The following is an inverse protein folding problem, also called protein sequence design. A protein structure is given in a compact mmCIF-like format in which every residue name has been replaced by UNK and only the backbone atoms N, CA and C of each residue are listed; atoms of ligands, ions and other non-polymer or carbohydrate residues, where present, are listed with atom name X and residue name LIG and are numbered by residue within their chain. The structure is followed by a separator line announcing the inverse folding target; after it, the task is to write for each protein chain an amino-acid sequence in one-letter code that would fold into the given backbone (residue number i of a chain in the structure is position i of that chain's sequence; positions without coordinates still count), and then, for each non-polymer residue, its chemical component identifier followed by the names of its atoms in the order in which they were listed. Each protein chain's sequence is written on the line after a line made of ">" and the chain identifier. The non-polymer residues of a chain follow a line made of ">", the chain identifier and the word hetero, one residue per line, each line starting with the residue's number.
data_IF_473632172571
#
_entry.id   IF_473632172571
#
_cell.length_a   1.000
_cell.length_b   1.000
_cell.length_c   1.000
_cell.angle_alpha   90.00
_cell.angle_beta   90.00
_cell.angle_gamma   90.00
#
_symmetry.space_group_name_H-M   'P 1'
#
loop_
_entity.id
_entity.type
_entity.pdbx_description
1 polymer ?
#
# COMPACT_ATOMS: atom_id res chain seq x y z
N UNK A 1 -9.95 3.27 2.82
CA UNK A 1 -8.95 3.47 2.73
C UNK A 1 -8.33 4.45 2.41
N UNK A 2 -7.30 4.97 2.45
CA UNK A 2 -6.97 6.67 2.21
C UNK A 2 -5.79 6.10 0.80
N UNK A 3 -5.53 6.79 0.21
CA UNK A 3 -4.08 7.22 -0.96
C UNK A 3 -3.62 8.41 -1.00
N UNK A 4 -2.39 8.06 -0.14
CA UNK A 4 -1.61 9.94 -0.54
C UNK A 4 -0.41 9.62 -1.42
N UNK A 5 -0.55 10.05 -2.93
CA UNK A 5 0.24 10.24 -3.84
C UNK A 5 0.83 11.62 -3.94
N UNK A 6 2.16 11.51 -4.21
CA UNK A 6 2.92 12.58 -4.48
C UNK A 6 4.08 12.72 -5.03
N UNK A 7 4.81 13.87 -5.41
CA UNK A 7 6.47 13.62 -5.97
C UNK A 7 7.15 13.28 -4.58
N UNK A 8 8.72 12.51 -5.35
CA UNK A 8 9.25 12.24 -3.88
C UNK A 8 9.96 13.35 -2.98
N UNK A 9 10.14 12.81 -2.07
CA UNK A 9 11.08 13.93 -0.95
C UNK A 9 10.05 14.92 -0.15
N UNK A 10 8.88 14.38 -0.79
CA UNK A 10 7.80 16.70 0.05
C UNK A 10 7.41 15.77 1.30
N UNK A 11 7.47 14.88 1.93
CA UNK A 11 7.40 14.58 3.11
C UNK A 11 6.12 13.62 3.53
N UNK A 12 5.52 12.56 2.47
CA UNK A 12 4.21 11.76 2.77
C UNK A 12 4.64 10.95 3.67
N UNK A 13 6.04 9.96 3.56
CA UNK A 13 6.34 8.84 4.59
C UNK A 13 6.42 9.84 5.95
N UNK A 14 6.89 10.60 6.38
CA UNK A 14 6.93 11.61 7.55
C UNK A 14 5.70 11.84 8.06
N UNK A 15 4.34 12.12 7.26
CA UNK A 15 3.44 12.40 7.61
C UNK A 15 2.31 11.11 7.81
N UNK A 16 2.54 9.91 7.04
CA UNK A 16 1.93 8.62 7.28
C UNK A 16 2.68 8.04 8.52
N UNK A 17 4.15 8.58 9.19
CA UNK A 17 4.83 7.71 10.28
C UNK A 17 3.79 8.70 11.67
N UNK A 18 3.68 9.20 10.92
CA UNK A 18 2.85 10.11 12.48
C UNK A 18 1.59 10.12 12.95
N UNK A 19 0.55 9.32 11.65
CA UNK A 19 -0.27 9.51 11.52
C UNK A 19 -1.06 7.37 11.61
N UNK A 20 0.17 6.78 12.00
CA UNK A 20 0.02 5.51 11.36
C UNK A 20 1.14 4.45 11.94
N UNK A 21 1.60 4.19 13.25
CA UNK A 21 2.24 3.11 13.82
C UNK A 21 2.60 2.28 13.15
N UNK A 22 2.19 1.12 12.73
CA UNK A 22 1.90 -0.06 11.53
C UNK A 22 2.64 0.14 10.46
N UNK A 23 3.68 0.49 10.16
CA UNK A 23 4.14 0.91 8.80
C UNK A 23 5.15 -0.65 7.92
N UNK A 24 4.67 -0.75 6.64
CA UNK A 24 5.24 -1.67 5.87
C UNK A 24 5.61 -0.95 4.47
N UNK A 25 7.18 -1.08 4.50
CA UNK A 25 7.96 -0.43 3.19
C UNK A 25 7.91 -1.88 2.42
N UNK A 26 7.17 -1.62 1.34
CA UNK A 26 6.92 -1.96 -0.08
C UNK A 26 8.54 -2.74 -0.95
N UNK A 27 9.57 -1.48 -0.78
CA UNK A 27 10.77 -0.77 -1.69
C UNK A 27 11.51 -2.27 -1.20
N UNK A 28 11.28 -2.70 -0.18
CA UNK A 28 12.24 -4.23 0.48
C UNK A 28 11.78 -5.35 -0.19
N UNK A 29 12.61 -5.77 -1.33
CA UNK A 29 12.40 -6.86 -1.38
C UNK A 29 11.74 -8.34 -0.80
N UNK A 30 12.62 -8.23 0.19
CA UNK A 30 12.14 -9.72 1.23
C UNK A 30 11.21 -9.55 1.64
N UNK A 31 10.70 -8.28 2.07
CA UNK A 31 9.48 -8.20 2.48
C UNK A 31 8.37 -8.39 1.32
N UNK A 32 8.65 -7.96 0.06
CA UNK A 32 7.52 -8.48 -0.83
C UNK A 32 7.78 -10.33 -1.25
N UNK A 33 8.92 -10.39 -0.78
CA UNK A 33 8.53 -11.91 -1.49
C UNK A 33 8.16 -12.58 0.08
N UNK A 34 8.54 -12.12 0.57
CA UNK A 34 7.06 -12.97 2.57
C UNK A 34 5.74 -12.66 1.90
N UNK A 35 5.55 -12.04 1.72
CA UNK A 35 4.04 -11.78 1.12
C UNK A 35 3.62 -12.47 0.20
N UNK A 36 4.63 -12.53 -1.22
CA UNK A 36 3.96 -13.28 -2.43
C UNK A 36 3.78 -14.68 -1.74
N UNK A 37 2.12 -14.71 -2.54
CA UNK A 37 1.41 -16.24 -2.75
C UNK A 37 0.96 -16.35 -1.08
N UNK A 38 0.44 -14.93 -0.29
CA UNK A 38 -0.10 -15.13 0.86
C UNK A 38 -0.70 -13.57 1.27
N UNK A 39 -0.65 -12.84 0.43
CA UNK A 39 -1.36 -11.58 0.43
C UNK A 39 -2.27 -11.42 1.39
N UNK A 40 -3.65 -12.10 0.97
CA UNK A 40 -5.00 -12.11 2.10
C UNK A 40 -4.62 -12.47 3.27
N UNK A 41 -4.22 -13.15 3.46
CA UNK A 41 -3.63 -13.87 5.34
C UNK A 41 -2.77 -12.69 5.67
N UNK A 42 -1.67 -11.97 5.06
CA UNK A 42 -0.66 -10.82 5.37
C UNK A 42 -1.69 -9.70 5.89
N UNK A 43 -2.63 -9.20 4.80
CA UNK A 43 -3.30 -8.25 5.20
C UNK A 43 -4.76 -8.35 6.14
N UNK A 44 -5.00 -9.69 6.70
CA UNK A 44 -5.88 -10.09 7.34
C UNK A 44 -5.21 -9.99 9.14
N UNK A 45 -3.91 -10.47 9.01
CA UNK A 45 -2.95 -10.36 10.21
C UNK A 45 -2.17 -8.98 10.80
N UNK A 46 -2.11 -8.10 9.62
CA UNK A 46 -2.10 -6.35 9.88
C UNK A 46 -2.47 -6.37 11.30
N UNK A 47 -2.07 -6.03 12.37
CA UNK A 47 -2.65 -4.78 13.18
C UNK A 47 -2.29 -3.37 12.71
N UNK A 48 -4.23 -3.10 12.64
CA UNK A 48 -4.82 -1.75 11.75
C UNK A 48 -4.51 -1.02 12.93
N UNK A 49 -5.13 0.92 12.13
CA UNK A 49 -4.17 1.15 11.11
C UNK A 49 -3.05 0.46 10.79
N UNK A 50 -2.77 0.29 9.40
CA UNK A 50 -1.86 0.08 8.83
C UNK A 50 -1.00 0.72 7.65
N UNK A 51 0.11 1.50 7.34
CA UNK A 51 0.59 1.83 6.05
C UNK A 51 1.03 1.24 5.11
N UNK A 52 0.89 0.77 3.97
CA UNK A 52 1.69 0.47 2.99
C UNK A 52 2.26 1.68 2.26
N UNK A 53 3.86 1.49 2.03
CA UNK A 53 4.48 2.65 1.31
C UNK A 53 5.10 1.89 0.44
N UNK A 54 5.21 3.10 -0.88
CA UNK A 54 5.53 2.53 -2.23
C UNK A 54 4.22 1.37 -2.95
N UNK A 55 3.32 1.27 -2.72
CA UNK A 55 1.89 0.30 -2.84
C UNK A 55 2.29 -0.30 -4.53
N UNK A 56 2.90 1.12 -5.42
CA UNK A 56 2.81 -0.05 -7.11
C UNK A 56 3.98 -0.72 -7.03
N UNK A 57 4.88 -1.36 -6.03
CA UNK A 57 5.89 -2.16 -6.02
C UNK A 57 5.14 -3.86 -5.78
N UNK A 58 3.80 -3.93 -5.28
CA UNK A 58 3.07 -4.74 -4.92
C UNK A 58 1.43 -4.23 -5.79
N UNK A 59 1.37 -4.60 -6.85
CA UNK A 59 -0.20 -4.66 -7.31
C UNK A 59 -1.38 -5.82 -6.48
N UNK A 60 -0.27 -6.96 -6.42
CA UNK A 60 -1.25 -7.69 -5.73
C UNK A 60 -1.84 -7.68 -4.46
N UNK A 61 -1.16 -6.89 -3.45
CA UNK A 61 -1.45 -6.10 -2.18
C UNK A 61 -3.15 -5.36 -2.10
N UNK A 62 -3.22 -4.93 -3.31
CA UNK A 62 -4.50 -4.20 -3.35
C UNK A 62 -5.36 -4.63 -3.69
N UNK A 63 -5.20 -6.10 -4.32
CA UNK A 63 -6.20 -7.32 -4.67
C UNK A 63 -6.85 -7.93 -3.09
N UNK A 64 -5.99 -7.86 -2.31
CA UNK A 64 -6.11 -8.54 -0.79
C UNK A 64 -6.32 -7.08 -0.06
N UNK A 65 -6.21 -6.08 -0.14
CA UNK A 65 -6.81 -4.89 0.75
C UNK A 65 -8.34 -5.06 0.50
N UNK A 66 -8.62 -4.83 -0.77
CA UNK A 66 -9.87 -5.23 -1.71
C UNK A 66 -10.99 -5.88 -0.89
N UNK A 67 -10.49 -7.06 -0.84
CA UNK A 67 -11.00 -8.54 -0.30
C UNK A 67 -11.44 -8.01 1.27
N UNK A 68 -10.42 -7.83 1.66
CA UNK A 68 -10.29 -7.38 3.21
C UNK A 68 -11.51 -6.40 3.50
N UNK A 69 -11.24 -4.99 3.02
CA UNK A 69 -12.55 -4.13 2.65
C UNK A 69 -13.86 -4.30 2.94
N UNK A 70 -14.36 -5.23 1.01
CA UNK A 70 -15.33 -5.81 0.97
C UNK A 70 -16.01 -6.80 2.11
N UNK A 71 -14.76 -7.02 2.73
CA UNK A 71 -15.71 -8.43 3.84
C UNK A 71 -16.15 -7.73 5.09
N UNK A 72 -14.90 -6.90 5.67
CA UNK A 72 -15.28 -5.93 7.01
C UNK A 72 -15.40 -4.67 7.15
N UNK A 73 -15.66 -4.24 5.76
CA UNK A 73 -16.19 -2.83 5.61
C UNK A 73 -15.49 -1.85 6.98
N UNK A 74 -14.60 -1.32 7.20
CA UNK A 74 -14.11 -0.77 8.13
C UNK A 74 -13.21 0.47 7.18
N UNK A 75 -13.80 1.79 7.44
CA UNK A 75 -13.12 2.48 7.40
C UNK A 75 -11.62 3.47 7.81
N UNK A 76 -10.50 3.75 7.53
CA UNK A 76 -9.45 4.14 7.95
C UNK A 76 -8.28 2.95 8.40
N UNK A 77 -8.48 1.25 8.25
CA UNK A 77 -8.04 -0.13 8.32
C UNK A 77 -6.75 0.11 7.57
N UNK A 78 -6.78 0.97 6.32
CA UNK A 78 -5.70 1.17 5.65
C UNK A 78 -5.17 2.61 4.95
N UNK A 79 -4.07 2.86 5.04
CA UNK A 79 -3.08 4.08 4.82
C UNK A 79 -2.03 3.90 3.44
N UNK A 80 -2.43 3.93 2.19
CA UNK A 80 -1.58 3.44 1.50
C UNK A 80 -0.41 5.04 0.80
N UNK A 81 0.60 4.50 0.46
CA UNK A 81 1.38 5.69 -0.07
C UNK A 81 2.37 4.95 -1.05
N UNK A 82 2.11 6.27 -2.32
CA UNK A 82 2.82 5.83 -3.55
C UNK A 82 3.52 7.31 -4.04
N UNK A 83 4.83 6.91 -4.15
CA UNK A 83 5.32 8.42 -5.57
C UNK A 83 3.94 8.44 -6.49
N UNK A 84 3.96 9.93 -6.89
CA UNK A 84 3.80 10.21 -7.83
C UNK A 84 4.60 10.37 -9.14
N UNK A 85 5.49 9.84 -9.45
CA UNK A 85 6.90 9.90 -10.51
C UNK A 85 6.34 7.76 -10.86
N UNK A 86 4.77 8.22 -11.61
CA UNK A 86 4.70 7.68 -13.06
C UNK A 86 4.81 8.44 -14.23
N UNK A 87 5.84 8.74 -14.24
CA UNK A 87 6.51 9.49 -15.65
C UNK A 87 6.76 8.10 -16.35
N UNK A 88 6.24 6.79 -15.83
CA UNK A 88 7.03 5.49 -16.72
C UNK A 88 5.78 4.33 -17.14
N UNK A 89 4.43 4.47 -16.08
CA UNK A 89 3.79 4.00 -16.57
C UNK A 89 3.43 3.95 -17.94
N UNK A 90 3.72 4.13 -19.06
CA UNK A 90 3.36 4.40 -20.43
C UNK A 90 3.41 2.35 -20.48
N UNK A 91 1.62 2.05 -20.11
CA UNK A 91 1.28 0.78 -20.77
C UNK A 91 -0.54 0.24 -20.50
N UNK A 92 -0.86 1.42 -20.03
CA UNK A 92 -2.83 1.89 -20.05
C UNK A 92 -2.97 2.90 -21.19
N UNK A 93 -2.42 3.22 -22.27
CA UNK A 93 -3.05 3.78 -23.37
C UNK A 93 -4.38 3.10 -24.00
N UNK A 94 -5.19 3.06 -24.45
CA UNK A 94 -6.76 3.02 -25.12
C UNK A 94 -5.90 1.60 -25.93
N UNK A 95 -6.55 0.39 -25.62
CA UNK A 95 -7.35 -0.42 -27.01
C UNK A 95 -8.32 -1.04 -26.68
#
# INVERSE_FOLDING_TARGET
>A
MFLLQGARQIGKSTLAMKLVNNYVLLDDIGIREAIEGNAIAFVQTQNKPVCFNEIQKMPSLLEAIKINIDTQRNNGDFLLIGSADVLDIKGVGDT
#
